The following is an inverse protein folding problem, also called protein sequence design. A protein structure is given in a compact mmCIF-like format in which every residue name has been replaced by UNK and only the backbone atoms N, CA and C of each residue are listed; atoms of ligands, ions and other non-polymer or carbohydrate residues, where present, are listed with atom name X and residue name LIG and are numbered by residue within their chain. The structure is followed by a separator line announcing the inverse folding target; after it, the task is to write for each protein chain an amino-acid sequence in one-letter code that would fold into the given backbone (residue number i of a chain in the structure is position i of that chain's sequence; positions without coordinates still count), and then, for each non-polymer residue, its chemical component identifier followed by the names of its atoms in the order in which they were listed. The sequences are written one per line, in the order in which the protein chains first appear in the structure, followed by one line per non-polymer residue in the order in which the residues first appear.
data_IF_878484289501
#
_entry.id   IF_878484289501
#
_cell.length_a   1.000
_cell.length_b   1.000
_cell.length_c   1.000
_cell.angle_alpha   90.00
_cell.angle_beta   90.00
_cell.angle_gamma   90.00
#
_symmetry.space_group_name_H-M   'P 1'
#
loop_
_entity.id
_entity.type
_entity.pdbx_description
1 polymer ?
#
# COMPACT_ATOMS: atom_id res chain seq x y z
N UNK A 1 -5.20 15.14 16.16
CA UNK A 1 -5.33 14.62 17.18
C UNK A 1 -4.25 13.11 16.88
N UNK A 2 -3.68 12.98 18.08
CA UNK A 2 -2.57 12.08 18.41
C UNK A 2 -3.16 10.78 17.73
N UNK A 3 -2.34 9.78 16.70
CA UNK A 3 -2.45 8.68 16.63
C UNK A 3 -3.01 7.80 18.23
N UNK A 4 -2.10 8.09 19.47
CA UNK A 4 -1.77 7.18 20.20
C UNK A 4 -3.11 7.09 21.79
N UNK A 5 -3.87 8.56 20.94
CA UNK A 5 -5.38 8.99 21.60
C UNK A 5 -6.64 8.70 20.94
N UNK A 6 -6.88 7.72 19.58
CA UNK A 6 -7.71 7.29 19.22
C UNK A 6 -8.17 6.51 19.83
N UNK A 7 -9.81 6.75 19.89
CA UNK A 7 -10.83 5.12 20.54
C UNK A 7 -10.86 4.42 19.15
N UNK A 8 -12.03 3.07 19.92
CA UNK A 8 -11.57 1.62 19.16
C UNK A 8 -12.48 2.37 17.72
N UNK A 9 -12.07 1.82 16.58
CA UNK A 9 -12.45 2.30 15.65
C UNK A 9 -12.09 1.85 13.77
N UNK A 10 -12.54 2.53 12.78
CA UNK A 10 -11.67 2.31 11.52
C UNK A 10 -11.42 3.95 11.42
N UNK A 11 -10.65 3.91 10.90
CA UNK A 11 -9.47 5.20 10.52
C UNK A 11 -8.95 5.40 9.55
N UNK A 12 -9.03 6.46 8.20
CA UNK A 12 -8.24 6.41 7.30
C UNK A 12 -6.80 7.32 7.71
N UNK A 13 -5.45 7.06 7.68
CA UNK A 13 -4.63 7.62 7.83
C UNK A 13 -3.97 7.99 6.51
N UNK A 14 -2.77 9.00 6.95
CA UNK A 14 -1.99 9.23 5.39
C UNK A 14 -0.35 9.26 5.92
N UNK A 15 0.56 9.26 5.39
CA UNK A 15 1.82 9.43 6.00
C UNK A 15 2.10 10.90 5.48
N UNK A 16 2.05 11.96 6.55
CA UNK A 16 2.73 12.88 6.13
C UNK A 16 4.40 13.15 5.11
N UNK A 17 3.87 14.04 4.03
CA UNK A 17 4.58 13.75 3.03
C UNK A 17 5.88 13.64 3.16
N UNK A 18 6.82 12.08 2.56
CA UNK A 18 8.01 12.53 2.56
C UNK A 18 8.51 13.66 1.61
N UNK A 19 9.00 14.59 1.38
CA UNK A 19 9.59 15.21 0.70
C UNK A 19 10.99 14.59 0.26
N UNK A 20 11.38 14.34 -1.00
CA UNK A 20 12.96 13.79 -1.25
C UNK A 20 13.38 15.07 -1.06
N UNK A 21 14.36 15.25 -0.35
CA UNK A 21 15.75 15.78 -0.59
C UNK A 21 15.77 16.09 -2.16
N UNK A 22 15.17 17.87 -2.68
CA UNK A 22 15.61 17.81 -4.48
C UNK A 22 15.03 17.72 -5.07
N UNK A 23 13.65 17.25 -4.77
CA UNK A 23 12.47 17.80 -6.35
C UNK A 23 11.87 18.64 -5.93
N UNK A 24 11.94 19.08 -7.28
CA UNK A 24 11.54 20.46 -7.44
C UNK A 24 9.83 20.93 -7.54
N UNK A 25 9.48 19.83 -7.40
CA UNK A 25 7.83 19.85 -7.75
C UNK A 25 7.36 18.53 -6.27
N UNK A 26 7.28 19.48 -5.43
CA UNK A 26 6.81 18.09 -4.11
C UNK A 26 5.12 17.74 -4.65
N UNK A 27 4.84 16.61 -5.51
CA UNK A 27 3.48 16.62 -5.09
C UNK A 27 3.36 15.29 -3.92
N UNK A 28 2.45 15.42 -3.80
CA UNK A 28 1.30 14.86 -2.63
C UNK A 28 1.06 13.41 -3.00
N UNK A 29 2.22 12.10 -2.50
CA UNK A 29 2.06 11.27 -3.29
C UNK A 29 1.12 10.47 -2.65
N UNK A 30 -0.31 10.58 -3.27
CA UNK A 30 -1.57 9.68 -3.03
C UNK A 30 -1.51 8.23 -2.48
N UNK A 31 -0.29 7.67 -2.87
CA UNK A 31 -0.30 5.95 -2.52
C UNK A 31 0.01 5.60 -0.85
N UNK A 32 -0.49 7.14 -0.13
CA UNK A 32 0.13 6.77 1.52
C UNK A 32 -1.29 6.74 2.51
N UNK A 33 -1.89 6.52 1.50
CA UNK A 33 -3.20 6.39 2.09
C UNK A 33 -3.30 4.81 2.99
N UNK A 34 -3.40 4.79 4.30
CA UNK A 34 -3.79 3.18 4.67
C UNK A 34 -4.92 3.27 5.61
N UNK A 35 -5.40 2.20 6.15
CA UNK A 35 -6.44 1.86 7.05
C UNK A 35 -5.80 1.83 8.04
N UNK A 36 -6.12 1.94 9.29
CA UNK A 36 -6.11 2.34 10.88
C UNK A 36 -6.81 1.18 11.45
N UNK A 37 -6.88 0.22 12.21
CA UNK A 37 -7.96 0.01 13.08
C UNK A 37 -6.96 -0.51 14.38
N UNK A 38 -7.90 0.37 15.04
CA UNK A 38 -8.24 0.33 16.54
C UNK A 38 -9.03 -0.84 17.27
N UNK A 39 -8.20 -1.26 18.13
CA UNK A 39 -8.86 -2.62 18.66
C UNK A 39 -9.03 -2.42 20.45
N UNK A 40 -9.74 -2.68 21.17
CA UNK A 40 -9.39 -2.86 22.91
C UNK A 40 -9.46 -1.56 23.19
N UNK A 41 -9.25 -1.03 24.60
CA UNK A 41 -9.39 -0.17 25.84
C UNK A 41 -8.19 -0.37 26.44
N UNK A 42 -7.40 1.11 27.34
CA UNK A 42 -6.87 0.60 28.14
C UNK A 42 -5.42 0.17 27.74
N UNK A 43 -4.73 -0.41 28.34
CA UNK A 43 -3.34 -1.43 28.60
C UNK A 43 -3.66 -2.48 27.04
N UNK A 44 -4.78 -2.92 26.71
CA UNK A 44 -5.59 -3.99 26.23
C UNK A 44 -5.71 -3.35 24.61
N UNK A 45 -5.08 -1.62 24.14
CA UNK A 45 -5.13 -1.03 23.28
C UNK A 45 -4.26 -1.77 22.18
N UNK A 46 -4.89 -2.36 20.54
CA UNK A 46 -3.70 -2.54 19.62
C UNK A 46 -3.84 -1.48 18.34
N UNK A 47 -3.09 -1.43 17.76
CA UNK A 47 -3.05 -0.63 16.69
C UNK A 47 -2.55 -1.40 15.33
N UNK A 48 -3.84 -1.68 13.90
CA UNK A 48 -3.29 -2.57 12.94
C UNK A 48 -3.57 -1.57 11.91
N UNK A 49 -2.20 -1.34 10.74
CA UNK A 49 -2.14 -0.71 9.89
C UNK A 49 -2.52 -1.63 8.48
N UNK A 50 -3.55 -1.55 7.73
CA UNK A 50 -4.02 -2.14 6.50
C UNK A 50 -4.15 -3.76 7.11
N UNK A 51 -2.99 -4.97 6.47
CA UNK A 51 -3.25 -6.22 6.98
C UNK A 51 -2.63 -6.79 7.97
N UNK A 52 -2.05 -5.65 8.88
CA UNK A 52 -1.03 -6.32 9.54
C UNK A 52 -1.89 -7.44 10.74
N UNK A 53 -1.57 -8.54 10.68
CA UNK A 53 -2.26 -9.31 11.58
C UNK A 53 -2.03 -9.36 13.17
N UNK A 54 -0.56 -9.16 13.41
CA UNK A 54 -0.07 -9.47 14.92
C UNK A 54 -0.71 -7.75 15.39
N UNK A 55 -0.63 -6.25 14.67
CA UNK A 55 -0.69 -5.56 15.64
C UNK A 55 -0.07 -4.60 16.67
N UNK A 56 0.37 -3.80 16.87
CA UNK A 56 1.41 -2.93 17.51
C UNK A 56 0.66 -2.19 18.58
N UNK A 57 1.11 -2.98 19.86
CA UNK A 57 0.92 -1.70 21.08
C UNK A 57 0.98 -0.27 20.96
N UNK A 58 0.58 0.81 21.77
CA UNK A 58 0.83 2.27 22.02
C UNK A 58 2.16 2.68 22.67
N UNK A 59 3.03 1.46 22.89
CA UNK A 59 3.95 1.75 23.40
C UNK A 59 5.12 1.59 22.65
N UNK A 60 5.11 0.32 21.35
CA UNK A 60 6.04 -0.31 20.73
C UNK A 60 5.65 0.69 19.44
N UNK A 61 4.85 1.27 19.15
CA UNK A 61 4.29 2.63 17.80
C UNK A 61 5.57 3.36 17.92
N UNK A 62 6.76 3.30 17.51
CA UNK A 62 7.68 4.10 17.26
C UNK A 62 7.96 4.71 15.51
N UNK A 63 6.88 4.15 14.51
CA UNK A 63 6.69 4.72 13.67
C UNK A 63 5.49 5.24 13.36
N UNK A 64 4.70 5.89 14.13
CA UNK A 64 3.36 6.44 13.56
C UNK A 64 3.36 7.97 13.95
N UNK A 65 4.70 8.40 14.30
CA UNK A 65 4.51 10.15 14.09
C UNK A 65 4.63 10.52 12.62
N UNK A 66 4.96 9.65 11.24
CA UNK A 66 4.78 10.30 10.44
C UNK A 66 3.61 10.15 9.97
N UNK A 67 2.61 9.55 10.52
CA UNK A 67 1.37 9.53 9.82
C UNK A 67 0.34 10.80 10.92
N UNK A 68 -0.51 11.29 9.54
CA UNK A 68 -2.01 11.92 10.37
C UNK A 68 -3.63 11.31 9.67
N UNK A 69 -4.10 11.59 10.86
CA UNK A 69 -5.44 11.29 10.54
C UNK A 69 -6.52 12.24 9.83
N UNK A 70 -7.30 11.32 8.36
CA UNK A 70 -7.57 11.99 7.76
C UNK A 70 -8.88 12.32 8.16
N UNK A 71 -9.50 10.40 8.80
CA UNK A 71 -10.69 10.70 8.80
C UNK A 71 -11.30 9.55 9.54
N UNK A 72 -12.42 9.17 10.40
CA UNK A 72 -12.75 8.02 11.14
C UNK A 72 -14.20 7.39 10.17
N UNK A 73 -13.88 6.12 9.63
CA UNK A 73 -15.00 5.46 9.27
C UNK A 73 -16.21 4.92 10.49
N UNK A 74 -17.65 5.58 10.41
CA UNK A 74 -18.91 4.76 10.45
C UNK A 74 -19.24 3.18 10.59
N UNK A 75 -18.75 2.59 9.58
CA UNK A 75 -18.83 1.52 9.31
C UNK A 75 -17.73 1.29 8.88
N UNK A 76 -17.37 -1.01 8.69
CA UNK A 76 -16.78 -1.30 7.53
C UNK A 76 -16.67 -0.66 6.63
N UNK A 77 -15.20 -0.48 6.10
CA UNK A 77 -15.28 0.32 4.63
C UNK A 77 -15.24 -0.50 3.36
N UNK A 78 -16.35 -0.57 2.45
CA UNK A 78 -16.68 -1.54 1.27
C UNK A 78 -15.55 -1.11 0.05
N UNK A 79 -14.59 -2.39 -0.03
CA UNK A 79 -14.15 -2.08 -1.22
C UNK A 79 -15.08 -2.56 -2.70
N UNK A 80 -15.45 -1.22 -3.13
CA UNK A 80 -15.99 -1.38 -4.45
C UNK A 80 -15.12 -0.85 -5.64
N UNK A 81 -15.41 -1.57 -6.87
CA UNK A 81 -15.03 -1.02 -7.82
C UNK A 81 -12.96 -1.30 -7.82
N UNK A 82 -12.61 -2.45 -7.69
CA UNK A 82 -11.64 -2.64 -7.32
C UNK A 82 -10.87 -3.02 -8.71
N UNK A 83 -9.62 -2.16 -9.06
CA UNK A 83 -8.69 -2.92 -10.44
C UNK A 83 -7.63 -2.73 -10.30
N UNK A 84 -6.65 -3.70 -10.21
CA UNK A 84 -5.40 -4.52 -10.50
C UNK A 84 -4.89 -3.60 -11.70
N UNK A 85 -3.82 -2.58 -11.92
CA UNK A 85 -3.08 -2.68 -13.34
C UNK A 85 -2.10 -2.65 -13.05
N UNK A 86 -1.58 -3.80 -14.30
CA UNK A 86 0.45 -4.13 -14.35
C UNK A 86 0.27 -3.49 -15.62
N UNK A 87 1.76 -2.93 -15.54
CA UNK A 87 2.07 -2.09 -16.74
C UNK A 87 3.70 -2.49 -16.68
N UNK A 88 4.40 -2.46 -17.72
CA UNK A 88 5.69 -2.85 -18.29
C UNK A 88 6.20 -2.57 -19.32
N UNK A 89 7.42 -2.61 -19.38
CA UNK A 89 7.96 -2.05 -20.75
C UNK A 89 8.86 -3.15 -21.35
N UNK A 90 8.75 -3.45 -22.79
CA UNK A 90 9.76 -4.19 -23.63
C UNK A 90 11.01 -3.67 -23.37
N UNK A 91 12.37 -4.66 -24.03
CA UNK A 91 13.34 -3.67 -24.72
C UNK A 91 13.32 -2.72 -25.75
N UNK A 92 12.64 -2.76 -26.37
CA UNK A 92 12.26 -1.50 -27.48
C UNK A 92 11.37 -0.38 -26.64
N UNK A 93 11.14 -1.08 -26.00
CA UNK A 93 10.41 0.88 -25.27
C UNK A 93 8.74 0.20 -25.58
N UNK A 94 8.16 -0.80 -26.16
CA UNK A 94 6.84 -0.82 -25.86
C UNK A 94 6.11 -1.11 -24.89
N UNK A 95 5.10 -0.35 -24.07
CA UNK A 95 4.29 -0.49 -22.92
C UNK A 95 3.32 -1.82 -23.32
N UNK A 96 3.55 -2.26 -22.52
CA UNK A 96 2.13 -3.28 -22.32
C UNK A 96 0.93 -2.78 -20.80
N UNK A 97 -0.15 -2.76 -20.63
CA UNK A 97 -0.95 -2.68 -19.81
C UNK A 97 -1.86 -3.69 -19.54
N UNK A 98 -2.35 -3.93 -18.63
CA UNK A 98 -3.01 -5.35 -18.05
C UNK A 98 -4.08 -4.60 -17.04
N UNK A 99 -5.45 -4.91 -17.40
CA UNK A 99 -6.38 -4.15 -15.97
C UNK A 99 -7.15 -5.28 -15.46
N UNK A 100 -7.16 -5.74 -14.36
CA UNK A 100 -8.09 -6.89 -13.57
C UNK A 100 -8.79 -6.12 -12.53
N UNK A 101 -9.59 -7.01 -12.36
CA UNK A 101 -10.76 -7.11 -11.07
C UNK A 101 -10.39 -7.39 -9.20
N UNK A 102 -9.70 -8.34 -9.85
CA UNK A 102 -9.29 -9.53 -8.51
C UNK A 102 -7.74 -10.06 -8.54
N UNK A 103 -7.37 -10.31 -7.08
CA UNK A 103 -6.26 -11.31 -7.20
C UNK A 103 -6.41 -11.99 -8.18
N UNK A 104 -7.32 -13.27 -8.10
CA UNK A 104 -7.23 -14.41 -8.44
C UNK A 104 -6.89 -14.30 -10.12
N UNK A 105 -7.93 -13.55 -10.72
CA UNK A 105 -7.35 -12.91 -12.14
C UNK A 105 -5.86 -12.28 -12.53
N UNK A 106 -5.74 -11.80 -11.62
CA UNK A 106 -4.23 -11.78 -11.23
C UNK A 106 -3.37 -13.08 -11.27
N UNK A 107 -3.14 -13.63 -10.04
CA UNK A 107 -2.71 -14.86 -10.06
C UNK A 107 -2.88 -15.78 -11.60
N UNK A 108 -3.96 -15.98 -11.99
CA UNK A 108 -4.00 -16.87 -13.25
C UNK A 108 -3.46 -16.41 -14.43
N UNK A 109 -3.10 -14.81 -14.62
CA UNK A 109 -2.29 -14.04 -15.64
C UNK A 109 -0.69 -14.46 -15.27
N UNK A 110 -0.40 -14.15 -14.56
CA UNK A 110 1.14 -14.52 -13.88
C UNK A 110 1.21 -16.14 -14.32
N UNK A 111 0.35 -17.24 -14.22
CA UNK A 111 0.35 -18.08 -14.60
C UNK A 111 0.73 -18.94 -16.00
N UNK A 112 -0.27 -18.08 -16.74
CA UNK A 112 -0.28 -18.20 -18.23
C UNK A 112 0.90 -17.49 -19.15
N UNK A 113 1.27 -16.46 -18.67
CA UNK A 113 1.70 -15.58 -19.25
C UNK A 113 3.61 -16.17 -18.22
N UNK A 114 3.31 -17.26 -18.79
CA UNK A 114 4.99 -17.72 -18.11
C UNK A 114 6.10 -17.11 -19.04
N UNK A 115 5.96 -16.24 -20.18
CA UNK A 115 6.66 -15.43 -20.46
C UNK A 115 7.16 -13.99 -19.97
N UNK A 116 5.95 -13.64 -19.06
CA UNK A 116 6.21 -12.59 -18.07
C UNK A 116 6.90 -13.21 -17.03
N UNK A 117 7.20 -14.55 -17.11
CA UNK A 117 8.03 -15.15 -15.71
C UNK A 117 9.85 -14.80 -15.96
N UNK A 118 9.98 -14.50 -17.39
CA UNK A 118 11.18 -14.59 -18.23
C UNK A 118 11.76 -13.54 -17.72
N UNK A 119 11.59 -12.02 -17.58
CA UNK A 119 11.93 -11.11 -16.82
C UNK A 119 13.18 -11.56 -15.79
N UNK A 120 12.90 -12.20 -15.25
CA UNK A 120 14.22 -12.75 -13.99
C UNK A 120 15.01 -13.17 -14.06
N UNK A 121 15.32 -14.40 -15.38
CA UNK A 121 15.84 -15.05 -15.76
C UNK A 121 17.07 -14.02 -16.98
N UNK A 122 18.14 -13.50 -16.38
CA UNK A 122 19.55 -12.62 -16.99
C UNK A 122 19.88 -13.16 -18.55
N UNK A 123 19.14 -11.85 -19.04
CA UNK A 123 20.11 -11.87 -20.59
C UNK A 123 21.19 -11.54 -20.31
N UNK A 124 22.74 -11.84 -20.41
CA UNK A 124 23.57 -11.46 -20.69
C UNK A 124 23.44 -10.43 -21.68
N UNK A 125 23.69 -9.38 -21.76
CA UNK A 125 23.56 -8.14 -23.04
C UNK A 125 24.98 -8.45 -23.72
N UNK A 126 25.11 -9.32 -24.75
CA UNK A 126 26.48 -9.40 -25.53
C UNK A 126 26.76 -7.97 -25.97
N UNK A 127 28.35 -7.71 -25.26
CA UNK A 127 29.13 -6.61 -25.94
C UNK A 127 29.20 -6.87 -27.14
N UNK A 128 28.62 -6.17 -27.83
CA UNK A 128 29.11 -5.64 -29.33
C UNK A 128 30.53 -4.97 -28.90
#
# INVERSE_FOLDING_TARGET
MKIKELSPGIYKIRRKSYVPYGAKHPRDNNNTIRLLTVVGTGANRKYHIDHDTFGQHPEEMYDMEDFEVISRYESIPQVNNQSITISFKDGSGDQFEFRVVDAWTLGNLFRHFTWLQKPFGYFKRKKR
#
